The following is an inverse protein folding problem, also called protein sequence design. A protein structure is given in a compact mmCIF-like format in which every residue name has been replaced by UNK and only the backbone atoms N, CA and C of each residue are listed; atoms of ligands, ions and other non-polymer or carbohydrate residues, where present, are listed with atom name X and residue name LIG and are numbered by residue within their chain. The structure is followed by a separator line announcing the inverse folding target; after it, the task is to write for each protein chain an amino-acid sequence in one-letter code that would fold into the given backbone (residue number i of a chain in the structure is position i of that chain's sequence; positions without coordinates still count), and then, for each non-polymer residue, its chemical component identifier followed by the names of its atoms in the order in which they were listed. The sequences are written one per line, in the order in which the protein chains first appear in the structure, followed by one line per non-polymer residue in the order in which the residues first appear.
data_IF_998858709380
#
_entry.id   IF_998858709380
#
_cell.length_a   1.000
_cell.length_b   1.000
_cell.length_c   1.000
_cell.angle_alpha   90.00
_cell.angle_beta   90.00
_cell.angle_gamma   90.00
#
_symmetry.space_group_name_H-M   'P 1'
#
loop_
_entity.id
_entity.type
_entity.pdbx_description
1 polymer ?
#
# COMPACT_ATOMS: atom_id res chain seq x y z
N UNK A 1 4.57 -13.44 7.68
CA UNK A 1 4.06 -11.94 7.23
C UNK A 1 5.21 -10.83 6.67
N UNK A 2 5.09 -9.97 5.61
CA UNK A 2 6.11 -8.96 4.98
C UNK A 2 5.25 -7.72 5.07
N UNK A 3 6.69 -6.69 5.18
CA UNK A 3 5.42 -5.39 4.95
C UNK A 3 6.16 -4.40 4.00
N UNK A 4 5.34 -3.86 2.99
CA UNK A 4 5.03 -3.48 1.81
C UNK A 4 5.13 -1.64 2.07
N UNK A 5 5.86 -0.76 1.82
CA UNK A 5 6.12 0.27 1.84
C UNK A 5 5.29 0.93 0.56
N UNK A 6 4.46 1.93 0.53
CA UNK A 6 3.96 2.67 -0.92
C UNK A 6 3.54 3.76 -0.64
N UNK A 7 3.41 4.66 -2.00
CA UNK A 7 2.56 6.07 -2.11
C UNK A 7 1.25 5.92 -1.84
N UNK A 8 0.18 6.94 -0.86
CA UNK A 8 -0.95 6.33 -1.48
C UNK A 8 -1.33 8.25 -1.34
N UNK A 9 -2.03 8.45 -2.31
CA UNK A 9 -2.58 9.65 -2.56
C UNK A 9 -4.00 9.96 -1.76
N UNK A 10 -3.95 10.70 -1.22
CA UNK A 10 -5.34 10.47 -0.43
C UNK A 10 -5.81 11.97 -0.17
N UNK A 11 -7.27 11.85 -0.21
CA UNK A 11 -7.77 14.03 -0.48
C UNK A 11 -8.05 13.47 0.90
N UNK A 12 -8.66 15.04 1.99
CA UNK A 12 -8.54 15.52 3.14
C UNK A 12 -9.56 14.12 4.18
N UNK A 13 -10.62 14.00 3.71
CA UNK A 13 -11.14 13.03 4.40
C UNK A 13 -10.69 11.65 4.58
N UNK A 14 -9.89 11.21 3.70
CA UNK A 14 -9.43 10.13 3.71
C UNK A 14 -7.90 10.20 4.80
N UNK A 15 -7.40 11.13 4.70
CA UNK A 15 -6.21 11.33 5.36
C UNK A 15 -6.68 11.35 6.86
N UNK A 16 -7.50 12.21 7.07
CA UNK A 16 -8.11 12.03 8.67
C UNK A 16 -8.92 11.03 9.45
N UNK A 17 -9.12 9.94 8.44
CA UNK A 17 -9.72 8.80 8.67
C UNK A 17 -9.01 8.04 9.14
N UNK A 18 -8.06 7.50 7.78
CA UNK A 18 -6.07 6.90 8.06
C UNK A 18 -5.68 7.23 9.10
N UNK A 19 -4.99 8.92 9.65
CA UNK A 19 -4.18 8.93 10.65
C UNK A 19 -5.20 8.67 11.74
N UNK A 20 -6.68 8.83 11.89
CA UNK A 20 -7.32 8.22 13.10
C UNK A 20 -6.73 6.63 13.72
N UNK A 21 -7.34 6.19 12.36
CA UNK A 21 -7.15 4.21 12.24
C UNK A 21 -5.68 4.15 12.48
N UNK A 22 -4.41 4.61 12.27
CA UNK A 22 -3.55 4.35 12.52
C UNK A 22 -3.12 4.76 13.86
N UNK A 23 -3.26 6.32 14.54
CA UNK A 23 -2.98 6.78 15.88
C UNK A 23 -2.04 7.57 15.19
N UNK A 24 -1.67 8.42 14.16
CA UNK A 24 -0.79 9.27 14.01
C UNK A 24 -0.89 10.51 14.99
N UNK A 25 0.02 11.01 15.06
CA UNK A 25 0.18 12.00 16.35
C UNK A 25 1.85 12.88 15.93
N UNK A 26 1.79 14.07 16.34
CA UNK A 26 3.07 14.72 15.84
C UNK A 26 3.53 15.48 14.57
N UNK A 27 2.52 14.79 14.18
CA UNK A 27 2.89 14.82 12.50
C UNK A 27 2.18 15.97 11.61
N UNK A 28 2.59 16.59 10.43
CA UNK A 28 2.07 17.34 9.41
C UNK A 28 1.89 16.60 8.03
N UNK A 29 1.05 16.76 7.39
CA UNK A 29 1.11 16.55 6.24
C UNK A 29 0.86 17.76 4.93
N UNK A 30 1.95 17.67 3.76
CA UNK A 30 1.82 18.54 2.68
C UNK A 30 0.96 18.30 1.54
N UNK A 31 -0.24 19.34 1.27
CA UNK A 31 -1.26 19.13 0.30
C UNK A 31 -0.51 19.17 -1.47
N UNK A 32 -1.11 18.66 -2.14
CA UNK A 32 -0.62 19.23 -3.49
C UNK A 32 0.08 20.69 -4.37
N UNK A 33 -0.68 21.13 -3.47
CA UNK A 33 -0.87 22.87 -3.03
C UNK A 33 -0.19 23.48 -2.08
N UNK A 34 1.13 23.34 -1.26
CA UNK A 34 1.60 23.25 -0.63
C UNK A 34 1.04 23.83 1.11
N UNK A 35 -0.20 23.66 0.93
CA UNK A 35 -1.18 23.40 2.33
C UNK A 35 -0.69 22.63 2.85
N UNK A 36 -1.08 23.01 4.51
CA UNK A 36 -0.56 21.85 5.92
C UNK A 36 -1.52 21.58 6.84
N UNK A 37 -1.69 19.97 6.80
CA UNK A 37 -2.94 19.67 8.01
C UNK A 37 -1.81 18.80 8.77
N UNK A 38 -2.10 19.18 9.84
CA UNK A 38 -1.35 18.96 11.25
C UNK A 38 -1.77 18.37 12.29
N UNK A 39 -1.26 16.97 12.74
CA UNK A 39 -1.70 16.37 13.91
C UNK A 39 -0.99 16.57 15.37
N UNK A 40 -1.91 17.22 16.44
CA UNK A 40 -0.93 17.32 17.32
C UNK A 40 -0.89 15.75 18.30
N UNK A 41 -0.26 15.99 19.51
CA UNK A 41 -0.36 15.16 20.26
C UNK A 41 -1.54 14.05 20.76
N UNK A 42 -2.40 14.98 20.93
CA UNK A 42 -3.78 14.02 21.10
C UNK A 42 -4.37 13.25 19.52
N UNK A 43 -3.63 13.50 18.61
CA UNK A 43 -4.23 13.37 17.16
C UNK A 43 -5.15 14.10 16.94
N UNK A 44 -5.33 15.64 16.82
CA UNK A 44 -6.47 15.73 16.78
C UNK A 44 -5.73 16.35 15.46
N UNK A 45 -7.02 16.73 14.30
CA UNK A 45 -5.97 17.80 13.35
C UNK A 45 -6.68 18.60 13.24
N UNK A 46 -5.33 19.72 12.37
CA UNK A 46 -5.89 21.26 12.47
C UNK A 46 -5.49 21.46 11.18
N UNK A 47 -6.32 22.51 10.19
CA UNK A 47 -5.48 22.95 9.05
C UNK A 47 -5.19 24.34 9.19
N UNK A 48 -3.98 24.93 8.66
CA UNK A 48 -3.24 26.20 8.74
C UNK A 48 -3.97 27.31 7.76
N UNK A 49 -4.86 26.50 6.53
CA UNK A 49 -4.70 27.72 5.91
C UNK A 49 -6.19 26.98 5.16
N UNK A 50 -7.39 26.85 3.78
CA UNK A 50 -8.22 26.34 3.50
C UNK A 50 -7.34 25.71 2.78
N UNK A 51 -7.83 24.20 3.20
CA UNK A 51 -7.54 22.90 2.11
C UNK A 51 -8.82 23.02 1.00
N UNK A 52 -8.73 22.92 -0.39
CA UNK A 52 -9.77 22.76 -1.37
C UNK A 52 -10.32 21.17 -1.40
N UNK A 53 -11.26 21.01 -2.24
CA UNK A 53 -12.00 19.16 -2.21
C UNK A 53 -11.11 18.58 -2.87
N UNK A 54 -10.27 19.31 -4.12
CA UNK A 54 -9.84 18.52 -5.17
C UNK A 54 -8.42 18.48 -4.50
N UNK A 55 -7.69 19.18 -3.23
CA UNK A 55 -6.38 18.71 -2.40
C UNK A 55 -6.09 17.22 -2.47
N UNK A 56 -4.96 17.06 -2.78
CA UNK A 56 -4.35 15.54 -2.17
C UNK A 56 -3.32 15.64 -1.76
N UNK A 57 -2.83 14.51 -0.90
CA UNK A 57 -1.84 14.25 0.28
C UNK A 57 -1.27 13.10 -0.31
N UNK A 58 0.30 13.13 -0.22
CA UNK A 58 0.92 11.68 -0.59
C UNK A 58 1.98 11.19 0.26
N UNK A 59 0.82 10.42 1.12
CA UNK A 59 1.34 9.99 2.25
C UNK A 59 2.43 8.21 2.00
N UNK A 60 3.34 8.05 2.76
CA UNK A 60 3.66 6.86 2.60
C UNK A 60 3.12 5.64 3.62
N UNK A 61 2.39 4.94 3.33
CA UNK A 61 2.03 3.83 4.30
C UNK A 61 2.51 2.89 4.08
N UNK A 62 2.74 1.78 5.41
CA UNK A 62 3.11 0.44 5.71
C UNK A 62 1.83 -0.22 5.58
N UNK A 63 2.11 -0.76 4.99
CA UNK A 63 1.04 -1.96 5.25
C UNK A 63 1.09 -3.51 5.00
N UNK A 64 1.02 -4.36 5.96
CA UNK A 64 1.40 -5.47 6.12
C UNK A 64 0.66 -6.49 5.64
N UNK A 65 1.50 -7.08 4.89
CA UNK A 65 0.76 -8.27 3.45
C UNK A 65 1.21 -9.76 4.28
N UNK A 66 0.09 -10.93 4.76
CA UNK A 66 0.19 -12.32 4.45
C UNK A 66 0.59 -13.09 3.37
N UNK A 67 0.88 -13.76 3.23
CA UNK A 67 0.17 -15.34 2.30
C UNK A 67 -1.48 -15.04 2.05
N UNK A 68 -2.09 -15.37 2.87
CA UNK A 68 -3.45 -14.93 2.81
C UNK A 68 -4.28 -13.99 2.46
N UNK A 69 -3.45 -12.84 2.23
CA UNK A 69 -3.74 -11.68 1.56
C UNK A 69 -4.02 -11.19 0.32
N UNK A 70 -5.56 -11.40 -0.09
CA UNK A 70 -6.07 -11.11 -1.12
C UNK A 70 -5.30 -9.74 -2.10
N UNK A 71 -4.78 -9.93 -3.03
CA UNK A 71 -4.21 -8.95 -3.76
C UNK A 71 -5.11 -8.96 -5.16
N UNK A 72 -5.30 -7.58 -5.38
CA UNK A 72 -6.30 -7.29 -6.60
C UNK A 72 -5.87 -7.83 -7.84
N UNK A 73 -4.57 -7.34 -7.76
CA UNK A 73 -3.63 -7.64 -8.84
C UNK A 73 -2.04 -8.13 -8.83
N UNK A 74 -1.84 -9.38 -8.90
CA UNK A 74 -0.30 -9.77 -8.36
C UNK A 74 0.10 -10.23 -9.41
N UNK A 75 1.56 -9.80 -9.94
CA UNK A 75 2.47 -9.89 -10.71
C UNK A 75 3.68 -11.37 -10.87
N UNK A 76 3.00 -12.24 -10.66
CA UNK A 76 4.03 -13.22 -10.52
C UNK A 76 5.25 -13.83 -11.37
N UNK A 77 6.36 -13.97 -11.31
CA UNK A 77 7.21 -13.71 -11.95
C UNK A 77 8.45 -15.38 -11.63
N UNK A 78 8.42 -16.59 -12.51
CA UNK A 78 9.12 -17.61 -11.87
C UNK A 78 10.16 -17.69 -13.14
N UNK A 79 11.59 -18.16 -12.30
CA UNK A 79 12.89 -18.82 -13.15
C UNK A 79 12.87 -19.87 -13.07
N UNK A 80 13.02 -20.16 -14.37
CA UNK A 80 13.17 -21.87 -14.83
C UNK A 80 14.67 -22.06 -14.82
N UNK A 81 14.83 -23.48 -14.59
CA UNK A 81 16.27 -23.97 -14.41
C UNK A 81 17.66 -23.77 -15.38
N UNK A 82 16.97 -23.44 -16.68
CA UNK A 82 17.68 -22.76 -17.64
C UNK A 82 17.93 -21.38 -17.78
N UNK A 83 17.65 -20.79 -16.15
CA UNK A 83 17.37 -19.30 -16.51
C UNK A 83 16.71 -18.39 -16.95
N UNK A 84 15.41 -19.06 -17.87
CA UNK A 84 14.66 -18.29 -18.45
C UNK A 84 13.24 -17.67 -17.75
N UNK A 85 13.10 -16.64 -17.49
CA UNK A 85 12.30 -15.51 -17.09
C UNK A 85 10.73 -15.79 -17.41
N UNK A 86 9.78 -16.77 -16.61
CA UNK A 86 7.82 -16.18 -16.91
C UNK A 86 7.20 -15.14 -16.28
N UNK A 87 6.44 -14.92 -16.70
CA UNK A 87 5.22 -13.89 -15.55
C UNK A 87 4.11 -14.28 -15.95
N UNK A 88 2.78 -13.92 -14.69
CA UNK A 88 1.92 -14.32 -15.33
C UNK A 88 0.96 -13.21 -14.32
N UNK A 89 0.18 -12.39 -14.83
CA UNK A 89 -0.54 -11.51 -13.68
C UNK A 89 -2.20 -12.34 -13.31
N UNK A 90 -1.89 -12.46 -12.37
CA UNK A 90 -3.11 -12.96 -10.66
C UNK A 90 -3.86 -11.85 -10.72
N UNK A 91 -5.44 -12.03 -10.68
CA UNK A 91 -6.23 -11.16 -10.43
C UNK A 91 -7.08 -11.82 -9.00
N UNK A 92 -7.05 -10.63 -8.47
CA UNK A 92 -8.00 -10.68 -6.84
C UNK A 92 -7.47 -12.26 -6.59
N UNK A 93 -6.03 -12.56 -6.38
CA UNK A 93 -5.65 -13.88 -5.31
C UNK A 93 -4.93 -13.61 -4.39
N UNK A 94 -4.77 -14.40 -3.32
CA UNK A 94 -3.71 -14.64 -2.59
C UNK A 94 -2.13 -14.66 -2.66
N UNK A 95 -1.54 -14.94 -2.34
CA UNK A 95 -0.06 -15.16 -2.66
C UNK A 95 -0.08 -16.67 -1.81
N UNK A 96 -0.76 -17.58 -1.10
CA UNK A 96 -1.10 -18.78 -0.94
C UNK A 96 -1.71 -19.77 -1.85
N UNK A 97 -2.60 -18.89 -2.58
CA UNK A 97 -3.71 -19.69 -3.45
C UNK A 97 -2.84 -19.47 -5.13
N UNK A 98 -1.67 -18.21 -4.89
CA UNK A 98 -0.94 -18.41 -6.15
C UNK A 98 0.37 -19.55 -6.05
N UNK A 99 0.65 -20.12 -4.84
CA UNK A 99 1.74 -20.82 -4.89
C UNK A 99 1.09 -21.99 -4.99
N UNK A 100 -0.24 -22.49 -4.29
CA UNK A 100 -0.71 -23.83 -4.52
C UNK A 100 -1.21 -23.95 -5.94
N UNK A 101 -1.59 -23.21 -6.39
CA UNK A 101 -2.19 -23.13 -7.78
C UNK A 101 -0.98 -23.19 -9.26
N UNK A 102 0.08 -24.20 -8.32
CA UNK A 102 1.06 -24.89 -9.36
C UNK A 102 1.36 -25.32 -10.34
N UNK A 103 0.47 -24.54 -11.44
CA UNK A 103 0.56 -25.22 -13.07
C UNK A 103 1.86 -25.38 -13.40
N UNK A 104 3.05 -24.24 -12.49
CA UNK A 104 4.40 -24.27 -13.12
C UNK A 104 4.98 -25.29 -12.18
N UNK A 105 4.61 -26.25 -11.48
CA UNK A 105 5.18 -27.72 -11.17
C UNK A 105 6.11 -28.23 -11.61
N UNK A 106 6.93 -27.71 -12.39
CA UNK A 106 8.31 -28.79 -13.00
C UNK A 106 9.38 -27.34 -12.54
N UNK A 107 9.48 -26.83 -11.90
CA UNK A 107 10.16 -25.61 -11.42
C UNK A 107 10.72 -25.41 -9.94
N UNK A 108 11.87 -26.40 -9.37
CA UNK A 108 12.60 -26.77 -8.47
C UNK A 108 12.98 -25.31 -7.93
N UNK A 109 12.35 -24.92 -6.87
CA UNK A 109 12.86 -24.18 -5.97
C UNK A 109 14.26 -24.30 -5.07
N UNK A 110 15.44 -24.41 -5.22
CA UNK A 110 16.63 -24.79 -4.71
C UNK A 110 16.78 -23.63 -3.22
#
# INVERSE_FOLDING_TARGET
MMKIKFKKEMNLPQLIEWAWKNNIKNEAFVASTGWIVDFNFRGWFKTSMVVGPDETFAVEVEEEITEETVIPRLLEVCEYIDGSLSSGLRRKCSIKEALEDNELAGITTH
#
